data_IF_261108156507
#
_entry.id   IF_261108156507
#
_cell.length_a   1.000
_cell.length_b   1.000
_cell.length_c   1.000
_cell.angle_alpha   90.00
_cell.angle_beta   90.00
_cell.angle_gamma   90.00
#
_symmetry.space_group_name_H-M   'P 1'
#
loop_
_entity.id
_entity.type
_entity.pdbx_description
1 polymer ?
#
# COMPACT_ATOMS: atom_id res chain seq x y z
N UNK A 1 -19.74 8.32 -13.06
CA UNK A 1 -19.00 7.36 -12.14
C UNK A 1 -18.10 8.43 -11.18
N UNK A 2 -18.50 8.80 -10.06
CA UNK A 2 -18.28 9.59 -9.06
C UNK A 2 -16.76 9.07 -8.41
N UNK A 3 -16.13 10.24 -8.14
CA UNK A 3 -14.67 9.90 -7.56
C UNK A 3 -14.62 9.45 -6.64
N UNK A 4 -14.97 9.92 -5.60
CA UNK A 4 -15.04 9.23 -4.29
C UNK A 4 -15.48 7.57 -4.00
N UNK A 5 -16.60 6.78 -5.45
CA UNK A 5 -16.78 5.45 -5.32
C UNK A 5 -15.03 4.63 -5.95
N UNK A 6 -14.35 5.72 -6.73
CA UNK A 6 -13.49 4.69 -7.12
C UNK A 6 -12.04 5.02 -6.27
N UNK A 7 -12.07 5.96 -5.48
CA UNK A 7 -11.29 5.73 -4.05
C UNK A 7 -11.34 4.96 -3.11
N UNK A 8 -12.72 4.55 -2.88
CA UNK A 8 -13.18 3.62 -1.98
C UNK A 8 -12.80 2.56 -2.57
N UNK A 9 -12.73 1.94 -3.86
CA UNK A 9 -12.86 0.66 -4.40
C UNK A 9 -11.37 0.58 -4.21
N UNK A 10 -10.29 1.41 -4.33
CA UNK A 10 -8.58 1.58 -4.64
C UNK A 10 -8.37 1.33 -2.97
N UNK A 11 -8.83 1.43 -2.13
CA UNK A 11 -8.52 1.49 -0.64
C UNK A 11 -8.82 -0.02 0.01
N UNK A 12 -10.44 -0.24 -0.69
CA UNK A 12 -10.50 -1.66 -0.13
C UNK A 12 -9.72 -2.80 -1.38
N UNK A 13 -9.12 -2.49 -1.78
CA UNK A 13 -8.62 -3.29 -2.68
C UNK A 13 -6.72 -3.26 -2.06
N UNK A 14 -6.49 -2.68 -1.58
CA UNK A 14 -5.43 -2.69 -0.63
C UNK A 14 -5.25 -3.23 0.38
N UNK A 15 -6.74 -3.03 0.94
CA UNK A 15 -7.46 -3.49 2.73
C UNK A 15 -6.96 -4.92 2.53
N UNK A 16 -7.91 -5.58 1.55
CA UNK A 16 -7.32 -7.35 1.31
C UNK A 16 -5.89 -7.51 1.03
N UNK A 17 -5.26 -6.93 0.30
CA UNK A 17 -3.47 -7.23 0.30
C UNK A 17 -3.57 -7.64 2.19
N UNK A 18 -3.96 -6.64 2.87
CA UNK A 18 -3.12 -7.12 4.05
C UNK A 18 -3.78 -8.24 5.07
N UNK A 19 -4.94 -9.00 4.54
CA UNK A 19 -5.22 -9.96 5.09
C UNK A 19 -4.39 -11.15 4.81
N UNK A 20 -3.56 -11.00 3.63
CA UNK A 20 -2.69 -12.36 3.29
C UNK A 20 -2.05 -12.55 4.57
N UNK A 21 -2.17 -14.23 4.14
CA UNK A 21 -0.99 -14.66 5.53
C UNK A 21 0.33 -14.58 5.17
N UNK A 22 1.10 -14.74 4.26
CA UNK A 22 2.67 -14.07 4.47
C UNK A 22 2.88 -12.51 4.74
N UNK A 23 2.00 -11.81 4.80
CA UNK A 23 2.84 -10.70 4.52
C UNK A 23 2.58 -9.93 3.27
N UNK A 24 2.56 -8.50 2.41
CA UNK A 24 2.51 -7.96 1.07
C UNK A 24 3.80 -7.99 0.45
N UNK A 25 3.37 -8.61 -0.76
CA UNK A 25 4.85 -8.35 -1.66
C UNK A 25 4.67 -7.24 -1.88
N UNK A 26 5.43 -6.07 -2.27
CA UNK A 26 6.08 -5.09 -3.05
C UNK A 26 5.31 -4.96 -4.71
N UNK A 27 5.40 -6.21 -5.34
CA UNK A 27 5.06 -6.48 -6.83
C UNK A 27 3.55 -6.84 -6.68
N UNK A 28 2.47 -7.21 -5.79
CA UNK A 28 1.36 -7.19 -5.51
C UNK A 28 0.49 -5.63 -5.69
N UNK A 29 1.39 -4.81 -5.15
CA UNK A 29 0.78 -3.29 -5.11
C UNK A 29 1.18 -2.79 -6.75
N UNK A 30 0.27 -1.98 -7.14
CA UNK A 30 0.20 -1.22 -8.55
C UNK A 30 1.25 -0.40 -7.92
N UNK A 31 2.17 0.36 -9.07
CA UNK A 31 3.16 0.97 -9.56
C UNK A 31 3.12 2.41 -8.69
N UNK A 32 2.02 2.85 -8.82
CA UNK A 32 1.78 4.39 -8.06
C UNK A 32 1.42 4.29 -6.39
N UNK A 33 1.35 2.67 -5.60
CA UNK A 33 1.46 3.13 -4.46
C UNK A 33 2.75 2.59 -3.82
N UNK A 34 3.89 2.03 -4.80
CA UNK A 34 4.89 1.12 -4.40
C UNK A 34 5.90 2.39 -4.23
N UNK A 35 5.63 3.21 -4.61
CA UNK A 35 6.66 5.13 -4.47
C UNK A 35 6.48 5.45 -2.93
N UNK A 36 5.00 5.36 -2.50
CA UNK A 36 4.94 5.97 -1.28
C UNK A 36 4.98 4.79 -0.03
N UNK A 37 4.88 4.08 -0.50
CA UNK A 37 5.22 2.41 0.28
C UNK A 37 6.98 2.52 0.60
N UNK A 38 7.46 2.87 -0.42
CA UNK A 38 8.60 2.77 -0.31
C UNK A 38 9.05 4.20 0.54
N UNK A 39 8.89 5.05 0.53
CA UNK A 39 9.19 6.42 0.83
C UNK A 39 8.70 6.14 2.48
N UNK A 40 7.66 5.20 2.88
CA UNK A 40 7.29 5.63 4.34
C UNK A 40 7.93 4.05 5.27
N UNK A 41 8.51 3.21 4.13
CA UNK A 41 9.40 2.06 4.75
C UNK A 41 10.79 2.44 5.06
N UNK A 42 11.52 3.75 4.11
CA UNK A 42 12.64 4.10 4.55
C UNK A 42 13.24 4.03 5.90
N UNK A 43 14.24 2.96 6.08
CA UNK A 43 14.73 2.58 7.18
C UNK A 43 13.92 1.77 7.48
N UNK A 44 12.95 1.05 7.44
CA UNK A 44 12.64 -0.19 8.09
C UNK A 44 13.01 -1.49 7.59
N UNK A 45 13.05 -2.15 8.77
CA UNK A 45 13.47 -3.89 8.26
C UNK A 45 12.61 -4.26 7.62
N UNK A 46 13.08 -4.62 6.16
CA UNK A 46 11.77 -5.29 5.43
C UNK A 46 12.32 -7.20 5.01
N UNK A 47 11.50 -7.98 5.00
CA UNK A 47 11.81 -9.32 4.61
C UNK A 47 11.93 -9.38 3.49
N UNK A 48 12.59 -10.69 3.11
CA UNK A 48 12.79 -11.59 1.80
C UNK A 48 12.56 -12.84 1.73
N UNK A 49 11.29 -12.57 0.78
CA UNK A 49 10.80 -14.26 0.57
C UNK A 49 10.67 -14.77 -0.81
N UNK A 50 11.27 -15.61 -1.32
CA UNK A 50 11.53 -16.19 -3.22
C UNK A 50 11.79 -15.02 -3.35
N UNK A 51 13.21 -14.57 -3.15
CA UNK A 51 13.81 -13.26 -3.74
C UNK A 51 13.20 -12.40 -3.76
N UNK A 52 11.99 -11.97 -3.97
CA UNK A 52 10.79 -10.85 -3.17
C UNK A 52 10.88 -10.17 -2.13
N UNK A 53 10.60 -8.78 -2.36
CA UNK A 53 10.29 -7.77 -0.87
C UNK A 53 9.10 -8.30 -0.13
N UNK A 54 9.04 -8.64 0.60
CA UNK A 54 7.98 -9.21 1.60
C UNK A 54 7.98 -7.57 2.77
N UNK A 55 6.60 -6.84 2.40
CA UNK A 55 6.39 -6.20 3.73
C UNK A 55 5.63 -6.77 4.99
N UNK A 56 6.01 -6.88 6.08
CA UNK A 56 5.00 -7.34 6.99
C UNK A 56 3.76 -6.55 7.16
N UNK A 57 2.71 -7.20 7.57
CA UNK A 57 1.26 -6.93 7.99
C UNK A 57 1.39 -5.31 8.81
N UNK A 58 1.97 -5.53 9.76
CA UNK A 58 2.07 -4.45 10.72
C UNK A 58 2.40 -2.87 10.20
N UNK A 59 3.85 -3.12 9.51
CA UNK A 59 4.35 -1.87 8.66
C UNK A 59 2.90 -1.66 7.51
N UNK A 60 2.66 -2.53 6.95
CA UNK A 60 1.91 -2.49 5.69
C UNK A 60 0.07 -1.99 6.42
N UNK A 61 0.01 -2.22 7.79
CA UNK A 61 -1.28 -1.73 8.33
C UNK A 61 -1.20 -0.25 8.73
N UNK A 62 -0.01 0.04 9.16
CA UNK A 62 0.45 1.67 9.78
C UNK A 62 0.21 2.24 8.58
N UNK A 63 0.79 2.05 7.36
CA UNK A 63 1.09 2.46 6.31
C UNK A 63 -0.52 2.66 5.32
N UNK A 64 -1.26 1.47 5.56
CA UNK A 64 -2.58 1.77 5.35
C UNK A 64 -3.73 2.86 6.01
N UNK A 65 -3.05 3.21 7.27
CA UNK A 65 -3.96 3.95 8.25
C UNK A 65 -3.22 5.52 7.92
N UNK A 66 -2.00 5.99 7.34
CA UNK A 66 -1.48 6.81 7.10
C UNK A 66 -2.64 7.08 6.17
N UNK A 67 -2.76 6.58 4.45
CA UNK A 67 -3.49 6.59 3.83
C UNK A 67 -4.59 7.07 4.31
N UNK A 68 -5.22 6.59 5.09
CA UNK A 68 -7.00 6.48 5.52
C UNK A 68 -7.12 7.86 6.06
N UNK A 69 -6.07 8.20 6.93
CA UNK A 69 -6.42 9.44 7.75
C UNK A 69 -5.23 10.89 6.48
N UNK A 70 -4.68 10.62 6.26
CA UNK A 70 -3.93 12.11 5.23
C UNK A 70 -4.58 11.73 3.82
N UNK A 71 -4.57 10.81 3.52
CA UNK A 71 -5.01 9.91 1.68
C UNK A 71 -3.60 10.32 1.16
N UNK A 72 -3.25 9.92 0.17
CA UNK A 72 -2.40 9.64 -0.70
C UNK A 72 -1.41 11.10 -0.75
N UNK A 73 -0.21 11.24 -0.34
CA UNK A 73 0.47 12.10 -0.70
C UNK A 73 1.04 12.84 -2.02
N UNK A 74 0.53 11.78 -2.78
CA UNK A 74 0.76 12.23 -4.45
C UNK A 74 -0.42 13.15 -4.64
N UNK A 75 -0.32 14.19 -5.43
CA UNK A 75 -1.14 14.70 -6.88
C UNK A 75 -1.50 13.59 -8.04
N UNK A 76 -2.43 12.54 -7.51
CA UNK A 76 -2.61 11.79 -8.23
C UNK A 76 -4.17 12.89 -9.40
N UNK A 77 -3.36 12.94 -10.09
CA UNK A 77 -3.49 13.46 -10.91
C UNK A 77 -5.03 12.35 -12.34
N UNK A 78 -5.87 12.20 -11.39
CA UNK A 78 -7.43 11.67 -11.61
C UNK A 78 -7.71 12.23 -13.20
N UNK A 79 -6.37 11.56 -14.00
CA UNK A 79 -7.32 11.99 -15.79
C UNK A 79 -7.53 10.51 -16.14
#
# INVERSE_FOLDING_TARGET
MHTVDLISRRINTLVKLAERENGVFITDLRKEYRADLQNFIVGETLGVSDGKVIIGKNTYKRWLQKIKTSGFDYDVKFI
#
